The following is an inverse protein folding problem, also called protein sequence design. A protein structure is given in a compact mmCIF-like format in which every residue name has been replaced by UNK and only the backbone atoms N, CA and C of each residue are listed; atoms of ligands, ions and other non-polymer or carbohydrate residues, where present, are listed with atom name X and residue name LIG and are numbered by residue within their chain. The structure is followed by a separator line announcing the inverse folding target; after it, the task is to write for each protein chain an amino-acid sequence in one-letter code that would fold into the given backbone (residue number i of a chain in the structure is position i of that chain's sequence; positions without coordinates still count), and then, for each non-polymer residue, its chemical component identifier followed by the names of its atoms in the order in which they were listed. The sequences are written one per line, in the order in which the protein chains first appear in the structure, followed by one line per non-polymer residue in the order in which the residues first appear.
data_IF_220066093187
#
_entry.id   IF_220066093187
#
_cell.length_a   1.000
_cell.length_b   1.000
_cell.length_c   1.000
_cell.angle_alpha   90.00
_cell.angle_beta   90.00
_cell.angle_gamma   90.00
#
_symmetry.space_group_name_H-M   'P 1'
#
loop_
_entity.id
_entity.type
_entity.pdbx_description
1 polymer ?
#
# COMPACT_ATOMS: atom_id res chain seq x y z
N UNK A 1 -26.21 -9.34 -3.04
CA UNK A 1 -26.83 -10.67 -2.99
C UNK A 1 -26.74 -10.90 -1.48
N UNK A 2 -27.51 -11.72 -0.95
CA UNK A 2 -27.19 -12.41 0.75
C UNK A 2 -26.29 -13.92 0.31
N UNK A 3 -24.82 -13.46 0.11
CA UNK A 3 -24.05 -14.63 0.47
C UNK A 3 -24.01 -16.00 1.42
N UNK A 4 -24.17 -16.91 1.01
CA UNK A 4 -24.84 -18.28 1.50
C UNK A 4 -24.21 -18.73 2.62
N UNK A 5 -24.19 -19.77 4.32
CA UNK A 5 -23.72 -19.94 5.27
C UNK A 5 -22.51 -21.17 4.23
N UNK A 6 -21.12 -20.73 5.30
CA UNK A 6 -20.23 -21.76 5.46
C UNK A 6 -20.83 -23.12 5.84
N UNK A 7 -19.60 -24.53 5.19
CA UNK A 7 -20.07 -25.79 5.28
C UNK A 7 -19.56 -25.83 7.13
N UNK A 8 -20.10 -26.82 7.66
CA UNK A 8 -19.70 -27.26 9.02
C UNK A 8 -17.84 -27.01 9.80
N UNK A 9 -17.49 -28.02 8.37
CA UNK A 9 -16.22 -28.30 8.33
C UNK A 9 -15.07 -27.20 8.48
N UNK A 10 -15.75 -26.54 7.02
CA UNK A 10 -14.77 -25.30 7.17
C UNK A 10 -14.97 -24.09 8.03
N UNK A 11 -16.33 -23.73 8.74
CA UNK A 11 -16.70 -22.73 9.95
C UNK A 11 -15.60 -24.09 11.31
N UNK A 12 -15.82 -25.00 11.89
CA UNK A 12 -15.29 -25.76 12.58
C UNK A 12 -13.33 -25.66 12.80
N UNK A 13 -12.73 -25.10 11.26
CA UNK A 13 -11.49 -25.39 11.23
C UNK A 13 -10.78 -23.80 11.62
N UNK A 14 -12.18 -23.19 10.88
CA UNK A 14 -11.81 -21.52 10.99
C UNK A 14 -12.31 -20.98 12.29
N UNK A 15 -13.22 -21.68 12.89
CA UNK A 15 -12.92 -21.38 14.58
C UNK A 15 -11.85 -21.98 15.20
N UNK A 16 -11.22 -23.05 14.83
CA UNK A 16 -10.35 -23.34 16.08
C UNK A 16 -8.96 -22.37 15.41
N UNK A 17 -9.00 -22.05 14.40
CA UNK A 17 -7.52 -20.60 14.48
C UNK A 17 -8.29 -19.75 14.72
N UNK A 18 -9.12 -19.24 14.58
CA UNK A 18 -9.70 -18.07 15.22
C UNK A 18 -9.18 -18.37 17.07
N UNK A 19 -9.55 -19.40 17.57
CA UNK A 19 -9.22 -19.37 19.13
C UNK A 19 -7.85 -19.78 19.57
N UNK A 20 -6.73 -20.20 18.51
CA UNK A 20 -5.04 -20.11 18.37
C UNK A 20 -4.88 -18.50 18.18
N UNK A 21 -5.24 -17.72 17.50
CA UNK A 21 -5.33 -16.27 17.72
C UNK A 21 -5.10 -15.69 19.14
N UNK A 22 -6.75 -15.90 19.46
CA UNK A 22 -6.80 -15.15 20.59
C UNK A 22 -6.07 -15.60 21.98
N UNK A 23 -5.37 -17.05 21.29
CA UNK A 23 -4.61 -18.04 22.69
C UNK A 23 -3.08 -16.95 22.60
N UNK A 24 -2.47 -16.38 21.40
CA UNK A 24 -1.29 -16.06 21.11
C UNK A 24 -1.62 -14.37 21.77
N UNK A 25 -2.76 -13.96 21.22
CA UNK A 25 -2.75 -12.43 21.79
C UNK A 25 -2.77 -12.67 23.43
N UNK A 26 -3.29 -13.54 23.97
CA UNK A 26 -3.60 -13.52 25.57
C UNK A 26 -2.21 -13.72 26.09
N UNK A 27 -1.35 -14.88 25.36
CA UNK A 27 0.03 -14.80 26.05
C UNK A 27 0.43 -13.59 25.87
N UNK A 28 0.64 -12.94 24.45
CA UNK A 28 1.29 -11.81 24.57
C UNK A 28 1.14 -10.80 25.28
N UNK A 29 -0.36 -10.34 25.50
CA UNK A 29 -0.60 -9.59 27.03
C UNK A 29 0.10 -9.94 28.03
N UNK A 30 -0.69 -11.10 28.34
CA UNK A 30 0.46 -12.03 30.12
C UNK A 30 1.96 -11.36 29.87
N UNK A 31 2.79 -12.10 29.15
CA UNK A 31 4.17 -11.86 28.85
C UNK A 31 4.87 -10.37 28.25
N UNK A 32 4.61 -9.46 28.97
CA UNK A 32 5.21 -8.14 28.65
C UNK A 32 6.52 -8.45 28.03
N UNK A 33 7.65 -9.20 28.13
CA UNK A 33 8.92 -9.43 27.56
C UNK A 33 9.09 -9.84 26.32
N UNK A 34 8.23 -10.93 26.00
CA UNK A 34 8.07 -11.54 25.10
C UNK A 34 7.10 -11.27 24.27
N UNK A 35 5.66 -10.34 24.29
CA UNK A 35 5.10 -9.70 23.55
C UNK A 35 5.29 -9.42 22.65
N UNK A 36 6.68 -8.52 21.85
CA UNK A 36 6.64 -7.81 20.60
C UNK A 36 7.49 -9.20 19.44
N UNK A 37 7.71 -10.28 20.14
CA UNK A 37 8.30 -11.29 19.09
C UNK A 37 7.18 -12.37 19.01
N UNK A 38 6.37 -11.69 19.98
CA UNK A 38 4.86 -12.89 19.76
C UNK A 38 3.92 -12.23 19.05
N UNK A 39 3.76 -11.24 19.06
CA UNK A 39 2.59 -10.28 18.28
C UNK A 39 3.46 -10.36 16.58
N UNK A 40 4.66 -10.06 16.16
CA UNK A 40 5.35 -10.34 15.38
C UNK A 40 5.03 -11.72 14.24
N UNK A 41 5.29 -12.67 15.21
CA UNK A 41 5.37 -13.96 15.17
C UNK A 41 3.58 -14.34 14.44
N UNK A 42 2.48 -13.64 15.58
CA UNK A 42 1.58 -13.88 14.71
C UNK A 42 1.27 -12.99 13.70
N UNK A 43 1.88 -11.79 13.46
CA UNK A 43 1.60 -11.27 12.06
C UNK A 43 1.82 -11.78 10.66
N UNK A 44 3.48 -12.48 11.27
CA UNK A 44 4.06 -13.34 9.79
C UNK A 44 2.77 -14.89 9.61
N UNK A 45 2.65 -15.32 10.58
CA UNK A 45 1.90 -16.44 10.79
C UNK A 45 0.16 -16.05 10.08
N UNK A 46 -0.24 -14.96 10.22
CA UNK A 46 -1.39 -14.64 9.80
C UNK A 46 -1.10 -14.05 8.07
N UNK A 47 0.02 -13.12 7.64
CA UNK A 47 -0.01 -13.61 6.12
C UNK A 47 0.81 -14.33 5.41
N UNK A 48 0.68 -15.37 6.32
CA UNK A 48 1.40 -16.97 5.32
C UNK A 48 0.30 -17.05 4.49
N UNK A 49 0.73 -17.74 3.19
CA UNK A 49 -0.42 -18.45 2.33
C UNK A 49 -0.90 -19.27 2.39
N UNK A 50 -2.05 -19.91 2.38
CA UNK A 50 -2.85 -21.01 2.23
C UNK A 50 -1.99 -21.85 1.76
N UNK A 51 -2.12 -22.96 2.50
CA UNK A 51 -1.37 -24.14 1.74
C UNK A 51 -2.65 -24.95 1.07
N UNK A 52 -2.19 -25.72 -0.25
CA UNK A 52 -3.17 -26.33 -1.03
C UNK A 52 -3.75 -27.51 -0.04
N UNK A 53 -3.25 -27.94 0.83
CA UNK A 53 -4.45 -28.91 1.67
C UNK A 53 -5.14 -28.20 2.11
N UNK A 54 -4.72 -27.27 2.71
CA UNK A 54 -5.83 -26.05 3.85
C UNK A 54 -6.82 -25.18 2.94
N UNK A 55 -6.35 -24.99 1.50
CA UNK A 55 -7.28 -24.33 0.29
C UNK A 55 -8.11 -25.19 0.08
N UNK A 56 -8.01 -26.93 0.02
CA UNK A 56 -9.16 -27.89 -0.25
C UNK A 56 -10.09 -27.96 0.84
N UNK A 57 -9.87 -28.08 2.33
CA UNK A 57 -10.64 -27.82 3.32
C UNK A 57 -11.77 -26.19 3.28
N UNK A 58 -10.81 -24.81 2.76
CA UNK A 58 -11.73 -23.79 2.54
C UNK A 58 -12.58 -23.32 1.52
N UNK A 59 -11.99 -24.01 0.11
CA UNK A 59 -12.87 -23.90 -0.91
C UNK A 59 -13.90 -24.74 -1.76
N UNK A 60 -14.04 -25.62 -0.20
CA UNK A 60 -15.68 -26.87 -0.40
C UNK A 60 -16.80 -26.11 -1.28
N UNK A 61 -16.31 -24.82 -1.67
CA UNK A 61 -17.71 -24.48 -2.55
C UNK A 61 -16.89 -23.44 -3.63
N UNK A 62 -17.47 -23.93 -5.00
CA UNK A 62 -17.13 -22.92 -6.13
C UNK A 62 -16.07 -23.11 -6.79
N UNK A 63 -15.96 -24.74 -7.34
CA UNK A 63 -14.92 -24.96 -9.05
C UNK A 63 -15.62 -26.28 -9.37
N UNK A 64 -17.15 -25.85 -9.86
CA UNK A 64 -17.66 -27.52 -10.84
C UNK A 64 -17.72 -26.37 -12.13
N UNK A 65 -17.04 -25.37 -12.30
CA UNK A 65 -16.80 -24.75 -13.81
C UNK A 65 -15.23 -24.57 -13.42
N UNK A 66 -14.64 -25.60 -14.81
CA UNK A 66 -13.76 -25.29 -15.15
C UNK A 66 -13.31 -24.02 -15.76
N UNK A 67 -11.91 -23.58 -15.77
CA UNK A 67 -10.89 -22.65 -16.03
C UNK A 67 -9.96 -22.13 -15.47
N UNK A 68 -8.52 -23.29 -15.70
CA UNK A 68 -7.28 -23.19 -15.30
C UNK A 68 -6.50 -21.92 -16.00
N UNK A 69 -6.95 -20.67 -15.68
CA UNK A 69 -6.76 -19.44 -15.90
C UNK A 69 -6.79 -18.21 -15.72
N UNK A 70 -7.01 -18.10 -14.42
CA UNK A 70 -6.99 -16.74 -13.94
C UNK A 70 -5.77 -16.45 -13.11
N UNK A 71 -4.77 -17.00 -12.84
CA UNK A 71 -4.05 -17.26 -12.42
C UNK A 71 -3.17 -15.82 -11.91
N UNK A 72 -3.81 -14.46 -12.65
CA UNK A 72 -2.78 -12.85 -12.87
C UNK A 72 -3.39 -12.40 -11.82
N UNK A 73 -4.83 -12.28 -11.58
CA UNK A 73 -5.63 -10.82 -10.91
C UNK A 73 -5.74 -10.75 -9.27
N UNK A 74 -5.61 -12.19 -8.64
CA UNK A 74 -6.08 -12.31 -7.41
C UNK A 74 -4.61 -12.25 -6.25
N UNK A 75 -3.57 -12.42 -6.97
CA UNK A 75 -2.37 -13.00 -5.92
C UNK A 75 -2.62 -14.59 -4.73
N UNK A 76 -1.93 -14.97 -4.50
CA UNK A 76 -1.75 -16.11 -3.66
C UNK A 76 -2.64 -15.91 -2.29
N UNK A 77 -3.62 -16.94 -2.16
CA UNK A 77 -4.41 -16.30 -0.74
C UNK A 77 -3.89 -16.47 0.33
N UNK A 78 -4.09 -15.80 1.06
CA UNK A 78 -3.61 -15.57 2.60
C UNK A 78 -4.34 -15.98 3.60
N UNK A 79 -3.95 -16.63 4.97
CA UNK A 79 -4.74 -16.52 6.04
C UNK A 79 -5.54 -15.55 6.20
N UNK A 80 -4.96 -14.21 5.76
CA UNK A 80 -5.45 -12.98 6.49
C UNK A 80 -7.08 -12.84 5.40
N UNK A 81 -6.79 -12.87 4.89
CA UNK A 81 -8.36 -13.28 3.36
C UNK A 81 -9.39 -14.07 3.62
N UNK A 82 -9.24 -15.23 4.22
CA UNK A 82 -10.29 -16.20 4.81
C UNK A 82 -10.61 -15.60 6.25
N UNK A 83 -9.87 -14.88 6.94
CA UNK A 83 -10.14 -14.84 8.11
C UNK A 83 -10.91 -13.42 8.10
N UNK A 84 -10.33 -12.60 7.36
CA UNK A 84 -11.84 -11.27 7.41
C UNK A 84 -12.94 -11.59 6.73
N UNK A 85 -12.83 -12.40 5.57
CA UNK A 85 -14.61 -12.92 5.73
C UNK A 85 -15.03 -13.48 6.60
N UNK A 86 -14.29 -14.41 7.29
CA UNK A 86 -15.11 -15.17 8.54
C UNK A 86 -15.63 -14.49 9.18
N UNK A 87 -14.96 -13.44 9.86
CA UNK A 87 -14.91 -12.34 10.54
C UNK A 87 -16.20 -11.54 10.53
N UNK A 88 -16.81 -10.98 9.24
CA UNK A 88 -17.48 -10.82 8.77
C UNK A 88 -19.17 -11.32 8.97
N UNK A 89 -18.79 -12.94 8.90
CA UNK A 89 -19.47 -13.75 8.71
C UNK A 89 -19.86 -14.41 10.09
N UNK A 90 -19.15 -14.34 10.84
CA UNK A 90 -19.62 -14.87 12.40
C UNK A 90 -18.59 -13.59 13.54
N UNK A 91 -19.07 -12.30 13.59
CA UNK A 91 -18.54 -11.18 13.97
C UNK A 91 -18.04 -11.80 15.74
N UNK A 92 -18.97 -12.60 16.10
CA UNK A 92 -19.29 -13.06 17.58
C UNK A 92 -17.46 -13.55 17.96
N UNK A 93 -17.23 -14.80 17.06
CA UNK A 93 -15.56 -15.16 16.94
C UNK A 93 -14.86 -14.42 17.21
N UNK A 94 -15.16 -13.45 16.32
CA UNK A 94 -14.08 -11.88 16.13
C UNK A 94 -14.01 -10.89 17.15
N UNK A 95 -14.79 -10.66 17.93
CA UNK A 95 -14.92 -10.01 19.17
C UNK A 95 -13.66 -9.84 20.43
N UNK A 96 -13.77 -11.37 20.91
CA UNK A 96 -12.68 -11.05 21.94
C UNK A 96 -11.46 -10.78 21.49
N UNK A 97 -10.71 -11.39 19.80
CA UNK A 97 -9.58 -11.06 19.59
C UNK A 97 -9.70 -9.35 19.47
N UNK A 98 -10.81 -9.03 19.10
CA UNK A 98 -10.62 -7.51 18.23
C UNK A 98 -10.04 -6.67 19.85
N UNK A 99 -11.00 -6.96 20.97
CA UNK A 99 -10.68 -6.20 22.21
C UNK A 99 -9.17 -6.35 22.74
N UNK A 100 -8.51 -8.02 22.64
CA UNK A 100 -7.75 -8.03 23.12
C UNK A 100 -6.59 -6.88 21.75
N UNK A 101 -6.60 -6.76 20.56
CA UNK A 101 -6.13 -6.06 20.27
C UNK A 101 -5.75 -4.09 20.54
N UNK A 102 -7.14 -3.91 21.18
CA UNK A 102 -7.58 -2.89 21.57
C UNK A 102 -6.96 -2.62 22.72
N UNK A 103 -6.67 -3.74 23.56
CA UNK A 103 -5.79 -3.53 24.65
C UNK A 103 -4.42 -3.47 24.44
N UNK A 104 -3.79 -4.22 23.34
CA UNK A 104 -2.61 -3.69 22.69
C UNK A 104 -2.27 -2.75 21.56
N UNK A 105 -2.86 -2.07 21.49
CA UNK A 105 -2.63 -1.06 20.50
C UNK A 105 -1.64 -0.26 20.01
N UNK A 106 -1.10 -0.20 21.63
CA UNK A 106 0.57 0.81 21.41
C UNK A 106 1.84 0.10 21.33
N UNK A 107 0.99 -1.23 20.48
CA UNK A 107 2.22 -2.04 20.74
C UNK A 107 2.40 -2.28 19.47
N UNK A 108 4.13 -2.93 18.98
CA UNK A 108 4.27 -3.00 17.74
C UNK A 108 3.22 -4.05 16.99
N UNK A 109 3.23 -4.56 15.69
CA UNK A 109 2.65 -5.36 14.99
C UNK A 109 1.15 -5.39 15.08
N UNK A 110 0.44 -4.34 16.44
CA UNK A 110 -1.03 -4.31 16.33
C UNK A 110 -2.14 -3.82 15.63
N UNK A 111 -1.70 -2.78 15.54
CA UNK A 111 -2.52 -2.23 14.11
C UNK A 111 -2.42 -3.32 12.72
N UNK A 112 -1.13 -3.88 12.58
CA UNK A 112 -1.30 -4.58 11.14
C UNK A 112 -2.27 -5.87 11.61
N UNK A 113 -1.60 -6.48 12.53
CA UNK A 113 -2.89 -7.50 12.75
C UNK A 113 -4.67 -7.25 12.52
N UNK A 114 -4.52 -6.18 13.58
CA UNK A 114 -6.12 -5.34 13.16
C UNK A 114 -6.42 -5.33 11.47
N UNK A 115 -5.14 -4.22 10.72
CA UNK A 115 -5.58 -4.49 9.43
C UNK A 115 -5.72 -6.09 8.81
N UNK A 116 -4.61 -6.78 8.88
CA UNK A 116 -4.76 -7.77 8.22
C UNK A 116 -6.55 -8.51 8.51
N UNK A 117 -6.56 -8.77 10.07
CA UNK A 117 -8.24 -9.47 10.28
C UNK A 117 -9.22 -8.76 9.95
N UNK A 118 -8.96 -7.41 10.13
CA UNK A 118 -11.09 -6.62 10.16
C UNK A 118 -10.49 -5.65 9.32
N UNK A 119 -10.26 -5.61 8.08
CA UNK A 119 -10.16 -4.65 6.79
C UNK A 119 -11.67 -4.85 6.60
N UNK A 120 -12.05 -6.06 6.24
CA UNK A 120 -13.18 -6.18 5.46
C UNK A 120 -14.90 -5.63 6.50
N UNK A 121 -14.49 -6.60 7.82
CA UNK A 121 -15.47 -6.22 8.52
C UNK A 121 -16.08 -4.58 9.65
N UNK A 122 -14.76 -3.48 9.76
CA UNK A 122 -15.19 -2.59 10.09
C UNK A 122 -16.07 -1.98 8.65
N UNK A 123 -16.73 -2.07 7.25
CA UNK A 123 -17.34 -1.95 6.69
C UNK A 123 -18.60 -2.32 6.60
N UNK A 124 -18.62 -3.70 7.19
CA UNK A 124 -19.87 -4.21 7.28
C UNK A 124 -20.86 -4.17 8.31
N UNK A 125 -19.99 -3.69 9.87
CA UNK A 125 -20.59 -3.93 10.84
C UNK A 125 -21.07 -2.28 11.36
N UNK A 126 -22.27 -2.02 12.15
CA UNK A 126 -22.57 -0.91 12.41
C UNK A 126 -21.67 -0.61 13.87
N UNK A 127 -20.75 0.49 13.79
CA UNK A 127 -20.26 1.24 15.17
C UNK A 127 -21.00 2.54 15.24
N UNK A 128 -21.83 2.37 16.44
CA UNK A 128 -22.42 3.84 16.91
C UNK A 128 -21.71 4.88 17.75
N UNK A 129 -20.43 4.59 18.06
CA UNK A 129 -19.71 5.54 19.09
C UNK A 129 -18.12 5.82 17.56
N UNK A 130 -18.64 7.16 17.54
CA UNK A 130 -17.81 8.03 16.34
C UNK A 130 -16.31 7.91 16.88
N UNK A 131 -15.93 8.06 17.89
CA UNK A 131 -14.27 7.73 18.33
C UNK A 131 -13.90 6.80 17.89
N UNK A 132 -14.46 5.25 18.69
CA UNK A 132 -14.31 4.14 18.28
C UNK A 132 -14.03 4.11 16.71
N UNK A 133 -14.93 4.23 16.15
CA UNK A 133 -14.70 4.17 14.23
C UNK A 133 -13.71 4.68 13.78
N UNK A 134 -13.60 6.15 14.44
CA UNK A 134 -12.34 6.80 13.59
C UNK A 134 -10.91 6.23 14.11
N UNK A 135 -10.89 5.82 15.33
CA UNK A 135 -9.79 5.18 15.92
C UNK A 135 -9.51 3.90 15.52
N UNK A 136 -10.42 3.25 14.90
CA UNK A 136 -10.57 2.02 14.12
C UNK A 136 -9.81 1.96 12.90
N UNK A 137 -10.32 3.11 11.77
CA UNK A 137 -10.55 3.76 10.85
C UNK A 137 -8.92 4.33 10.66
N UNK A 138 -8.33 4.92 11.76
CA UNK A 138 -6.68 5.71 11.74
C UNK A 138 -5.94 4.10 11.55
N UNK A 139 -6.40 3.63 12.75
CA UNK A 139 -5.59 2.24 12.79
C UNK A 139 -5.32 1.19 11.32
N UNK A 140 -6.63 1.19 10.71
CA UNK A 140 -6.62 0.12 9.49
C UNK A 140 -5.78 1.15 8.28
N UNK A 141 -5.85 2.61 8.40
CA UNK A 141 -4.40 3.35 7.57
C UNK A 141 -3.44 3.65 7.63
N UNK A 142 -2.99 3.08 8.97
CA UNK A 142 -1.68 2.88 9.82
C UNK A 142 -1.33 1.69 9.35
N UNK A 143 -1.98 0.62 9.68
CA UNK A 143 -1.93 -0.83 9.43
C UNK A 143 -1.37 -1.11 8.11
N UNK A 144 -2.22 -0.72 6.97
CA UNK A 144 -2.34 -0.63 5.87
C UNK A 144 -0.95 0.02 5.25
N UNK A 145 -1.04 1.35 5.99
CA UNK A 145 0.31 1.73 5.24
C UNK A 145 1.66 0.86 5.29
N UNK A 146 1.58 0.29 6.92
CA UNK A 146 2.88 -0.60 7.28
C UNK A 146 3.15 -1.38 6.81
N UNK A 147 1.90 -2.48 5.89
CA UNK A 147 1.99 -4.10 5.50
C UNK A 147 2.31 -3.38 4.21
N UNK A 148 1.79 -2.43 3.56
CA UNK A 148 2.55 -2.14 1.85
C UNK A 148 4.06 -1.85 1.77
N UNK A 149 4.12 -1.12 3.06
CA UNK A 149 5.48 -1.28 2.88
C UNK A 149 6.90 -2.30 3.28
N UNK A 150 6.21 -3.24 4.07
CA UNK A 150 7.05 -4.44 3.85
C UNK A 150 6.98 -5.17 2.62
N UNK A 151 5.90 -4.96 2.31
CA UNK A 151 5.88 -5.86 0.63
C UNK A 151 6.52 -4.59 -0.17
N UNK A 152 6.75 -3.34 -0.36
CA UNK A 152 8.27 -2.85 -0.85
C UNK A 152 9.41 -3.10 -0.72
N UNK A 153 9.41 -3.65 0.63
CA UNK A 153 11.18 -3.66 0.93
C UNK A 153 11.46 -5.08 0.86
N UNK A 154 10.64 -5.88 0.95
CA UNK A 154 10.44 -7.40 0.41
C UNK A 154 10.17 -7.59 -1.05
N UNK A 155 9.80 -6.72 -2.07
CA UNK A 155 9.79 -6.76 -3.55
C UNK A 155 8.26 -8.01 -3.65
N UNK A 156 7.87 -7.53 -2.29
CA UNK A 156 6.58 -9.01 -2.83
C UNK A 156 5.14 -8.14 -2.87
N UNK A 157 4.32 -8.76 -3.28
CA UNK A 157 2.73 -8.10 -3.54
C UNK A 157 2.07 -9.20 -2.55
N UNK A 158 2.33 -9.23 -1.76
CA UNK A 158 1.30 -10.25 -0.75
C UNK A 158 0.44 -9.90 -0.13
N UNK A 159 0.34 -8.49 0.07
CA UNK A 159 -0.72 -8.31 0.75
C UNK A 159 -1.79 -7.31 -0.48
N UNK A 160 -1.89 -7.68 -1.84
CA UNK A 160 -2.17 -7.33 -2.90
C UNK A 160 -3.87 -6.99 -2.92
N UNK A 161 -4.31 -8.02 -1.86
CA UNK A 161 -5.80 -8.42 -2.20
C UNK A 161 -6.62 -7.40 -1.21
N UNK A 162 -5.74 -7.23 0.10
CA UNK A 162 -5.30 -6.10 0.84
C UNK A 162 -6.46 -4.94 -0.10
N UNK A 163 -4.48 -4.37 -0.62
CA UNK A 163 -4.73 -3.04 -1.63
C UNK A 163 -6.42 -2.93 -2.73
N UNK A 164 -6.61 -4.02 -3.07
CA UNK A 164 -7.32 -3.96 -4.27
C UNK A 164 -9.02 -3.68 -3.38
N UNK A 165 -9.02 -4.63 -2.21
CA UNK A 165 -10.36 -4.18 -1.45
C UNK A 165 -10.21 -2.65 -1.27
N UNK A 166 -9.57 -2.01 -0.46
CA UNK A 166 -9.43 -0.98 0.20
C UNK A 166 -9.52 0.26 -1.22
N UNK A 167 -8.98 -0.16 -2.97
CA UNK A 167 -9.16 0.77 -3.74
C UNK A 167 -10.72 0.05 -4.49
N UNK A 168 -11.26 -0.72 -4.65
CA UNK A 168 -12.19 -0.85 -5.21
C UNK A 168 -13.68 -1.27 -4.64
N UNK A 169 -13.43 -1.73 -3.99
CA UNK A 169 -14.31 -2.15 -2.71
C UNK A 169 -14.64 -1.06 -1.29
N UNK A 170 -14.27 -0.42 -1.43
CA UNK A 170 -13.85 0.68 -0.43
C UNK A 170 -14.01 1.99 -1.27
N UNK A 171 -12.73 2.23 -1.38
CA UNK A 171 -12.27 3.80 -1.89
C UNK A 171 -13.35 4.46 -3.21
N UNK A 172 -13.77 3.46 -3.93
CA UNK A 172 -14.00 3.75 -5.14
C UNK A 172 -15.85 3.38 -5.11
N UNK A 173 -16.17 2.73 -4.00
CA UNK A 173 -17.61 2.82 -3.39
C UNK A 173 -18.13 3.74 -2.65
N UNK A 174 -18.61 4.81 -2.69
CA UNK A 174 -18.61 6.06 -1.99
C UNK A 174 -19.81 5.50 -0.96
N UNK A 175 -20.85 4.33 -1.25
CA UNK A 175 -21.74 3.74 0.14
C UNK A 175 -20.88 3.53 1.27
N UNK A 176 -19.87 2.37 0.77
CA UNK A 176 -18.49 2.11 1.79
C UNK A 176 -18.05 2.90 2.43
N UNK A 177 -16.75 3.70 1.78
CA UNK A 177 -16.59 4.66 1.87
C UNK A 177 -17.31 6.19 3.03
N UNK A 178 -18.45 6.46 3.03
CA UNK A 178 -18.95 7.45 3.77
C UNK A 178 -19.50 6.31 4.99
N UNK A 179 -18.73 4.91 5.44
CA UNK A 179 -19.03 4.48 6.70
C UNK A 179 -17.75 4.90 7.53
N UNK A 180 -16.97 5.57 7.09
CA UNK A 180 -15.43 5.60 7.90
C UNK A 180 -15.49 7.69 7.85
N UNK A 181 -15.06 8.10 9.18
CA UNK A 181 -14.94 9.78 9.13
C UNK A 181 -14.18 10.08 7.81
N UNK A 182 -14.69 11.50 7.71
CA UNK A 182 -13.58 12.32 6.45
C UNK A 182 -12.50 12.55 6.55
N UNK A 183 -11.92 12.48 7.73
CA UNK A 183 -10.45 12.48 8.21
C UNK A 183 -9.76 11.04 7.40
N UNK A 184 -10.38 9.88 7.87
CA UNK A 184 -10.05 8.60 7.74
C UNK A 184 -9.97 8.02 6.34
N UNK A 185 -11.06 8.99 5.58
CA UNK A 185 -11.38 8.72 4.02
C UNK A 185 -10.52 9.46 3.32
N UNK A 186 -10.03 10.74 3.85
CA UNK A 186 -8.73 11.21 3.63
C UNK A 186 -7.17 10.52 3.47
N UNK A 187 -7.10 10.21 4.80
CA UNK A 187 -5.94 9.72 5.16
C UNK A 187 -5.34 7.77 4.10
N UNK A 188 -6.59 7.69 3.84
CA UNK A 188 -6.90 6.43 3.00
C UNK A 188 -6.44 6.72 1.14
N UNK A 189 -6.92 8.05 0.90
CA UNK A 189 -7.08 8.25 -0.25
C UNK A 189 -4.71 8.68 -0.59
N UNK A 190 -4.64 9.51 0.33
CA UNK A 190 -3.26 9.68 0.77
C UNK A 190 -2.40 8.44 0.61
N UNK A 191 -2.75 7.43 1.44
CA UNK A 191 -1.98 5.90 1.51
C UNK A 191 -2.01 5.57 0.01
N UNK A 192 -3.06 5.02 -0.35
CA UNK A 192 -3.77 4.42 -1.90
C UNK A 192 -3.08 5.22 -3.09
N UNK A 193 -2.74 6.53 -2.37
CA UNK A 193 -2.09 7.34 -3.89
C UNK A 193 -0.56 6.52 -4.13
N UNK A 194 0.17 6.39 -2.88
CA UNK A 194 1.10 6.23 -2.44
C UNK A 194 1.69 4.76 -3.23
N UNK A 195 0.56 3.75 -3.10
CA UNK A 195 0.85 2.41 -4.01
C UNK A 195 -0.12 1.82 -4.78
N UNK A 196 -0.60 2.45 -5.13
CA UNK A 196 -1.35 2.40 -6.60
C UNK A 196 -0.86 1.96 -7.93
N UNK A 197 0.67 2.99 -8.16
CA UNK A 197 1.21 2.18 -9.39
C UNK A 197 2.06 0.90 -8.44
N UNK A 198 2.82 0.86 -7.46
CA UNK A 198 3.18 -0.78 -7.38
C UNK A 198 2.28 -1.99 -6.98
N UNK A 199 1.14 -1.59 -6.95
CA UNK A 199 -0.02 -2.50 -7.07
C UNK A 199 -0.69 -3.15 -8.60
N UNK A 200 0.06 -2.23 -9.84
CA UNK A 200 -0.82 -2.07 -10.89
C UNK A 200 -1.49 -1.99 -10.96
N UNK A 201 -2.42 -1.36 -10.01
CA UNK A 201 -3.88 -0.37 -10.54
C UNK A 201 -3.95 0.93 -10.63
N UNK A 202 -3.40 1.37 -12.08
CA UNK A 202 -3.32 2.33 -13.06
C UNK A 202 -4.40 2.76 -13.93
N UNK A 203 -4.65 1.74 -13.93
CA UNK A 203 -5.79 1.44 -14.63
C UNK A 203 -7.32 2.27 -14.11
N UNK A 204 -7.27 1.99 -12.72
CA UNK A 204 -7.85 2.79 -11.92
C UNK A 204 -7.99 4.39 -11.81
N UNK A 205 -7.31 4.79 -12.10
CA UNK A 205 -6.55 6.05 -11.78
C UNK A 205 -7.08 7.30 -11.78
N UNK A 206 -7.92 7.25 -12.89
CA UNK A 206 -8.66 8.01 -13.10
C UNK A 206 -10.42 8.56 -12.45
N UNK A 207 -10.83 7.03 -12.48
CA UNK A 207 -12.13 6.46 -11.17
C UNK A 207 -11.39 7.34 -9.96
N UNK A 208 -10.65 6.80 -9.47
CA UNK A 208 -9.77 7.36 -8.01
C UNK A 208 -9.62 8.63 -7.84
N UNK A 209 -9.08 9.86 -8.87
CA UNK A 209 -9.30 10.88 -8.71
C UNK A 209 -10.23 11.15 -9.00
N UNK A 210 -11.57 10.91 -10.02
CA UNK A 210 -13.10 11.58 -9.56
C UNK A 210 -13.81 11.38 -8.05
N UNK A 211 -13.36 10.30 -7.55
CA UNK A 211 -13.72 10.38 -6.06
C UNK A 211 -12.78 10.46 -4.90
N UNK A 212 -12.14 11.66 -4.99
CA UNK A 212 -11.05 11.98 -3.89
C UNK A 212 -12.16 12.97 -3.16
N UNK A 213 -12.21 12.11 -1.81
CA UNK A 213 -12.39 13.12 -1.24
C UNK A 213 -11.83 15.02 -0.87
N UNK A 214 -13.16 15.59 -0.32
CA UNK A 214 -12.37 17.48 -0.16
C UNK A 214 -11.89 17.29 0.78
N UNK A 215 -10.35 18.48 0.52
CA UNK A 215 -9.70 18.70 1.31
C UNK A 215 -9.66 19.84 2.03
N UNK A 216 -9.24 20.25 3.18
CA UNK A 216 -9.96 21.28 4.16
C UNK A 216 -8.66 22.87 2.89
N UNK A 217 -7.45 22.35 2.72
CA UNK A 217 -6.47 22.69 2.34
C UNK A 217 -6.54 23.08 0.44
N UNK A 218 -7.59 22.39 0.26
CA UNK A 218 -7.44 22.29 -1.67
C UNK A 218 -7.13 23.60 -2.30
N UNK A 219 -7.66 24.98 -1.85
CA UNK A 219 -7.30 26.53 -2.30
C UNK A 219 -5.97 26.66 -2.27
N UNK A 220 -4.71 25.98 -1.27
CA UNK A 220 -3.55 26.16 -1.33
C UNK A 220 -2.96 25.10 -2.20
N UNK A 221 -2.94 23.39 -2.24
CA UNK A 221 -2.79 22.72 -2.73
C UNK A 221 -3.10 22.75 -4.08
N UNK A 222 -4.21 22.60 -4.34
CA UNK A 222 -4.91 22.43 -5.53
C UNK A 222 -5.69 21.36 -5.53
N UNK A 223 -5.93 20.46 -6.67
CA UNK A 223 -7.13 19.45 -6.98
C UNK A 223 -6.73 17.98 -6.63
N UNK A 224 -7.78 17.01 -6.79
CA UNK A 224 -7.45 15.40 -6.25
C UNK A 224 -5.61 15.41 -7.21
N UNK A 225 -5.90 15.32 -8.40
CA UNK A 225 -4.45 15.21 -8.93
C UNK A 225 -3.04 16.34 -8.46
N UNK A 226 -3.24 17.22 -7.86
CA UNK A 226 -2.13 17.69 -7.02
C UNK A 226 -2.04 16.87 -5.97
N UNK A 227 -2.86 16.56 -5.05
CA UNK A 227 -2.73 15.90 -3.53
C UNK A 227 -1.76 14.55 -4.13
N UNK A 228 -2.43 13.35 -4.86
CA UNK A 228 -1.39 12.59 -5.57
C UNK A 228 -0.76 12.45 -6.35
N UNK A 229 -0.04 13.23 -7.19
CA UNK A 229 1.63 13.65 -7.43
C UNK A 229 2.23 14.27 -6.12
N UNK A 230 2.09 14.73 -5.21
CA UNK A 230 2.71 15.46 -3.99
C UNK A 230 3.05 13.82 -2.90
N UNK A 231 1.57 12.73 -2.72
CA UNK A 231 2.28 11.73 -2.28
C UNK A 231 3.04 10.97 -2.77
N UNK A 232 2.76 10.98 -3.90
CA UNK A 232 3.34 10.10 -5.41
C UNK A 232 4.83 10.36 -5.02
N UNK A 233 5.27 12.15 -5.32
CA UNK A 233 6.15 12.11 -5.36
C UNK A 233 7.29 12.04 -4.15
N UNK A 234 6.43 12.12 -3.20
CA UNK A 234 6.96 12.01 -1.43
C UNK A 234 7.68 10.19 -1.29
N UNK A 235 6.71 9.83 -2.07
CA UNK A 235 7.21 7.94 -1.89
C UNK A 235 8.32 7.39 -2.97
N UNK A 236 8.16 8.03 -4.02
CA UNK A 236 9.66 7.88 -4.68
C UNK A 236 10.81 8.00 -3.92
N UNK A 237 10.96 9.39 -3.47
CA UNK A 237 11.99 10.21 -2.88
C UNK A 237 12.31 9.45 -1.15
N UNK A 238 11.27 7.98 -1.10
CA UNK A 238 11.47 7.48 0.32
C UNK A 238 11.90 5.77 -0.24
N UNK A 239 11.45 5.73 -1.65
CA UNK A 239 12.30 3.80 -2.06
C UNK A 239 13.25 4.21 -2.42
N UNK A 240 14.28 2.57 -1.41
CA UNK A 240 15.37 2.90 -1.62
C UNK A 240 15.22 0.97 -2.29
N UNK A 241 14.51 0.18 -2.40
CA UNK A 241 14.54 -1.10 -3.58
C UNK A 241 14.45 -0.29 -4.95
N UNK A 242 15.52 -1.06 -5.24
CA UNK A 242 15.74 -0.36 -6.74
C UNK A 242 14.87 -0.95 -7.65
N UNK A 243 14.34 -2.48 -7.71
CA UNK A 243 13.18 -2.87 -8.69
C UNK A 243 11.97 -2.27 -8.08
N UNK A 244 11.70 -1.83 -7.39
CA UNK A 244 10.18 -0.77 -6.87
C UNK A 244 10.65 0.19 -7.34
N UNK A 245 11.32 1.04 -7.34
CA UNK A 245 12.04 2.04 -7.94
C UNK A 245 12.08 1.86 -9.63
N UNK A 246 11.85 1.36 -10.44
CA UNK A 246 12.82 1.06 -11.49
C UNK A 246 11.28 0.82 -12.41
N UNK A 247 10.45 0.28 -11.47
CA UNK A 247 9.15 -0.02 -11.39
C UNK A 247 7.76 0.91 -11.21
N UNK A 248 8.02 2.21 -10.56
CA UNK A 248 7.36 3.14 -10.24
C UNK A 248 7.85 3.98 -11.63
N UNK A 249 9.08 4.29 -11.63
CA UNK A 249 9.73 5.28 -12.98
C UNK A 249 8.81 4.36 -14.23
N UNK A 250 8.76 3.49 -14.61
CA UNK A 250 8.21 2.73 -15.94
C UNK A 250 7.19 2.93 -16.22
N UNK A 251 6.09 2.96 -15.50
CA UNK A 251 4.46 3.03 -14.90
C UNK A 251 4.49 4.78 -14.65
N UNK A 252 5.07 5.64 -14.51
CA UNK A 252 4.82 6.87 -14.06
C UNK A 252 4.29 7.35 -15.74
N UNK A 253 4.09 7.34 -16.55
CA UNK A 253 3.59 7.22 -17.85
C UNK A 253 2.48 7.87 -17.91
N UNK A 254 1.49 6.78 -17.02
CA UNK A 254 0.24 7.05 -16.76
C UNK A 254 -0.28 8.52 -16.50
N UNK A 255 0.97 9.25 -15.64
CA UNK A 255 -0.12 10.51 -15.29
C UNK A 255 0.23 11.45 -16.66
N UNK A 256 -0.01 11.23 -18.21
CA UNK A 256 0.38 12.03 -18.37
C UNK A 256 -1.44 12.46 -18.95
N UNK A 257 -1.27 13.76 -19.03
CA UNK A 257 -2.00 14.36 -19.67
C UNK A 257 -3.16 14.75 -17.93
N UNK A 258 -2.03 14.82 -16.95
CA UNK A 258 -3.19 15.56 -15.66
C UNK A 258 -3.05 16.96 -16.05
N UNK A 259 -4.29 17.80 -15.36
CA UNK A 259 -3.76 18.63 -15.26
C UNK A 259 -3.46 18.98 -13.65
N UNK A 260 -2.18 19.43 -13.73
CA UNK A 260 -1.42 20.02 -12.52
C UNK A 260 -1.17 21.51 -12.53
N UNK A 261 -1.00 21.91 -11.19
CA UNK A 261 -0.47 23.76 -10.39
C UNK A 261 0.74 22.98 -10.93
N UNK A 262 1.31 24.54 -11.28
CA UNK A 262 2.53 24.58 -11.40
C UNK A 262 3.60 24.04 -10.64
N UNK A 263 3.48 24.45 -9.52
CA UNK A 263 4.06 24.01 -8.26
C UNK A 263 3.84 22.74 -8.15
N UNK A 264 3.02 21.88 -8.08
CA UNK A 264 3.08 20.11 -8.23
C UNK A 264 3.82 19.96 -9.07
N UNK A 265 3.49 20.31 -10.55
CA UNK A 265 3.86 19.92 -11.55
C UNK A 265 5.74 20.58 -11.48
N UNK A 266 6.29 21.45 -11.00
CA UNK A 266 7.26 21.57 -10.68
C UNK A 266 8.06 20.68 -9.78
N UNK A 267 7.39 20.44 -8.70
CA UNK A 267 8.14 19.48 -8.09
C UNK A 267 8.06 17.49 -8.18
N UNK A 268 6.87 17.33 -9.33
CA UNK A 268 7.53 16.24 -9.66
C UNK A 268 8.96 16.32 -10.72
N UNK A 269 8.77 17.47 -11.80
CA UNK A 269 9.54 17.99 -12.38
C UNK A 269 10.97 17.50 -11.71
N UNK A 270 11.31 17.87 -10.40
CA UNK A 270 12.63 18.24 -9.76
C UNK A 270 12.32 16.92 -9.02
N UNK A 271 11.73 16.22 -8.33
CA UNK A 271 11.96 14.87 -7.80
C UNK A 271 12.45 13.64 -9.07
N UNK A 272 11.51 13.39 -10.05
CA UNK A 272 12.37 12.90 -11.72
C UNK A 272 14.04 13.28 -11.95
N UNK A 273 13.95 14.57 -12.22
CA UNK A 273 15.18 15.21 -12.23
C UNK A 273 16.12 15.14 -11.13
N UNK A 274 16.39 14.81 -9.65
CA UNK A 274 16.73 13.96 -8.61
C UNK A 274 17.70 12.73 -9.43
N UNK A 275 17.18 11.73 -9.48
CA UNK A 275 16.50 10.67 -10.24
C UNK A 275 17.64 10.73 -11.17
N UNK A 276 18.43 11.50 -11.96
CA UNK A 276 18.77 11.47 -13.60
C UNK A 276 20.35 11.70 -13.07
N UNK A 277 21.44 12.24 -12.11
CA UNK A 277 22.53 12.42 -11.94
C UNK A 277 23.31 11.18 -11.18
N UNK A 278 24.19 10.73 -11.65
CA UNK A 278 25.20 9.87 -10.62
C UNK A 278 25.51 10.50 -8.86
N UNK A 279 25.21 11.66 -8.81
CA UNK A 279 25.49 12.08 -7.52
C UNK A 279 24.53 11.81 -6.23
N UNK A 280 24.86 12.77 -5.52
CA UNK A 280 23.98 12.69 -3.93
C UNK A 280 22.75 13.37 -4.31
N UNK A 281 21.64 13.30 -3.41
CA UNK A 281 21.76 12.44 -2.50
C UNK A 281 21.37 11.11 -2.53
N UNK A 282 21.06 10.49 -3.46
CA UNK A 282 20.44 9.19 -3.75
C UNK A 282 21.32 8.54 -4.23
N UNK A 283 22.99 8.90 -5.27
CA UNK A 283 23.18 7.86 -5.89
C UNK A 283 22.62 6.64 -7.02
N UNK A 284 21.55 7.41 -7.44
CA UNK A 284 20.84 5.74 -8.34
C UNK A 284 22.04 5.81 -9.36
N UNK A 285 21.27 3.69 -9.86
CA UNK A 285 21.94 3.18 -10.48
C UNK A 285 21.87 4.03 -11.88
N UNK A 286 22.33 3.26 -12.97
CA UNK A 286 22.65 3.67 -14.26
C UNK A 286 20.87 3.06 -14.82
N UNK A 287 20.45 1.84 -14.45
CA UNK A 287 19.35 1.44 -14.85
C UNK A 287 18.06 2.57 -14.71
N UNK A 288 18.46 2.91 -13.25
CA UNK A 288 17.56 4.15 -12.39
C UNK A 288 17.44 5.48 -13.03
N UNK A 289 18.67 6.13 -13.30
CA UNK A 289 18.94 7.30 -14.15
C UNK A 289 18.13 7.14 -15.77
N UNK A 290 18.30 6.08 -16.43
CA UNK A 290 17.76 5.59 -17.76
C UNK A 290 16.09 5.85 -17.74
N UNK A 291 15.87 5.31 -16.22
CA UNK A 291 14.31 4.90 -16.52
C UNK A 291 13.51 6.02 -15.89
N UNK A 292 14.40 6.80 -15.19
CA UNK A 292 13.91 8.30 -14.56
C UNK A 292 14.07 9.81 -16.26
N UNK A 293 15.07 9.41 -16.95
CA UNK A 293 15.00 10.09 -17.79
C UNK A 293 13.71 9.98 -18.90
N UNK A 294 13.63 8.30 -19.16
CA UNK A 294 12.12 8.05 -19.95
C UNK A 294 11.40 9.11 -19.25
N UNK A 295 10.62 8.79 -17.93
CA UNK A 295 9.68 9.55 -17.65
C UNK A 295 9.69 10.78 -17.74
N UNK A 296 10.90 11.58 -17.51
CA UNK A 296 10.82 12.92 -17.41
C UNK A 296 10.29 13.39 -18.40
N UNK A 297 11.22 12.96 -20.16
CA UNK A 297 11.13 13.47 -21.41
C UNK A 297 9.59 12.69 -21.45
N UNK A 298 9.17 11.85 -21.50
CA UNK A 298 7.42 11.76 -21.55
C UNK A 298 6.48 12.72 -20.89
N UNK A 299 6.96 12.96 -19.81
CA UNK A 299 6.02 14.03 -18.93
C UNK A 299 6.21 15.50 -19.22
N UNK A 300 7.06 15.36 -19.62
CA UNK A 300 8.01 16.96 -19.54
C UNK A 300 8.43 17.06 -21.26
N UNK A 301 7.97 16.86 -22.09
CA UNK A 301 9.04 17.21 -23.45
C UNK A 301 9.18 17.94 -23.77
N UNK A 302 8.50 19.36 -23.07
CA UNK A 302 8.87 21.40 -23.41
C UNK A 302 10.31 20.90 -23.03
N UNK A 303 11.60 21.28 -23.48
CA UNK A 303 12.84 21.28 -22.42
C UNK A 303 13.92 19.99 -22.62
N UNK A 304 12.84 18.49 -23.58
CA UNK A 304 13.87 17.57 -23.21
C UNK A 304 15.41 18.15 -23.96
N UNK A 305 15.07 18.64 -24.90
CA UNK A 305 17.14 19.17 -25.82
C UNK A 305 17.52 19.37 -25.24
N UNK A 306 17.26 20.77 -24.28
CA UNK A 306 18.24 21.68 -23.40
C UNK A 306 18.52 20.94 -22.50
N UNK A 307 18.06 19.81 -21.45
CA UNK A 307 17.98 19.33 -20.57
C UNK A 307 18.95 18.09 -20.92
N UNK A 308 19.72 17.79 -22.06
CA UNK A 308 20.12 16.76 -22.37
C UNK A 308 21.78 17.44 -22.48
N UNK A 309 21.49 18.55 -23.34
CA UNK A 309 22.32 19.32 -23.84
C UNK A 309 23.50 19.91 -22.49
N UNK A 310 22.41 20.34 -21.38
CA UNK A 310 23.03 20.47 -20.19
C UNK A 310 23.43 19.30 -19.18
N UNK A 311 22.97 18.06 -19.43
CA UNK A 311 23.41 17.08 -18.57
C UNK A 311 24.93 16.80 -19.56
N UNK A 312 25.11 16.46 -20.42
CA UNK A 312 26.18 16.49 -21.30
C UNK A 312 27.32 17.23 -20.94
N UNK A 313 27.28 18.63 -20.76
CA UNK A 313 28.32 19.14 -20.86
C UNK A 313 28.47 19.71 -19.36
N UNK A 314 27.92 19.00 -18.59
CA UNK A 314 28.31 18.85 -17.18
C UNK A 314 29.41 17.54 -17.33
N UNK A 315 28.86 16.63 -17.53
CA UNK A 315 29.62 15.37 -17.93
C UNK A 315 30.41 15.29 -18.76
N UNK A 316 31.18 16.46 -19.47
CA UNK A 316 31.95 16.22 -19.94
C UNK A 316 33.15 17.64 -19.30
N UNK A 317 32.28 18.30 -18.39
CA UNK A 317 33.65 19.18 -17.48
C UNK A 317 33.72 18.89 -16.51
N UNK A 318 32.80 17.55 -15.75
CA UNK A 318 33.40 16.89 -14.80
C UNK A 318 34.83 16.36 -14.34
N UNK A 319 35.53 15.61 -15.55
CA UNK A 319 36.62 15.11 -15.40
C UNK A 319 37.88 16.22 -15.66
N UNK A 320 37.11 17.63 -15.75
CA UNK A 320 38.45 18.56 -16.09
C UNK A 320 38.13 19.40 -15.07
N UNK A 321 37.32 19.14 -13.83
CA UNK A 321 37.26 19.84 -12.58
C UNK A 321 37.77 18.80 -11.88
N UNK A 322 37.95 17.68 -11.95
CA UNK A 322 38.72 16.69 -10.84
C UNK A 322 39.76 16.71 -11.23
N UNK A 323 40.84 16.68 -12.27
CA UNK A 323 41.94 17.19 -12.90
C UNK A 323 42.93 18.64 -12.64
N UNK A 324 41.82 19.86 -12.30
CA UNK A 324 41.83 20.90 -11.32
C UNK A 324 42.62 20.82 -9.96
N UNK A 325 41.64 19.91 -9.46
CA UNK A 325 41.67 19.97 -8.03
C UNK A 325 43.07 18.81 -7.52
N UNK A 326 43.70 18.24 -8.48
CA UNK A 326 45.08 17.24 -7.68
C UNK A 326 45.90 18.61 -7.17
N UNK A 327 46.48 19.02 -6.73
CA UNK A 327 47.32 19.83 -5.81
C UNK A 327 48.64 18.77 -6.82
N UNK A 328 49.26 19.63 -7.48
CA UNK A 328 50.73 19.28 -8.39
C UNK A 328 51.37 18.95 -6.71
N UNK A 329 51.89 17.71 -6.14
CA UNK A 329 52.57 17.63 -5.38
C UNK A 329 53.79 17.70 -6.13
N UNK A 330 54.91 18.74 -5.99
CA UNK A 330 56.14 18.33 -6.43
C UNK A 330 57.29 17.33 -5.08
#
# INVERSE_FOLDING_TARGET
MPRSPSTPRSSAYLSALSQEIEKKLQRALASRSQRPNLLQELFADIALEVDERARDIIRTREEDAISPAEDGIHGPLCFFDVLADYYVQEPDSGQPILDLIVTLWSQSFACHIFTLLFHKWLFEVQLDNSEVLLRYSSALVQGATNVFWIDIQTNTRRFQSLFHYLLEEVALEPTRLNKIPMQAQRDLYLLLSRFIIFYNSVDKLESFLKHFPVFPNAFLVGGPADFFIIELADQLQKLKVEPVLLHYLSHIKALQGLELRMTTSTRLKTCLYSFTSPGGPMYPTRAVRHAAWNALDFLFPVGQYPRHLISLFFRLLYPCWEKLKRPKEY
#
